data_IF_992391311382
#
_entry.id   IF_992391311382
#
_cell.length_a   1.000
_cell.length_b   1.000
_cell.length_c   1.000
_cell.angle_alpha   90.00
_cell.angle_beta   90.00
_cell.angle_gamma   90.00
#
_symmetry.space_group_name_H-M   'P 1'
#
loop_
_entity.id
_entity.type
_entity.pdbx_description
1 polymer ?
#
# COMPACT_ATOMS: atom_id res chain seq x y z
N UNK A 1 -33.84 -23.17 2.13
CA UNK A 1 -33.07 -22.38 2.89
C UNK A 1 -32.77 -23.43 4.46
N UNK A 2 -33.79 -24.59 4.44
CA UNK A 2 -33.24 -25.68 6.12
C UNK A 2 -32.36 -26.26 5.27
N UNK A 3 -31.31 -26.61 4.44
CA UNK A 3 -31.00 -27.42 3.97
C UNK A 3 -29.15 -27.13 4.43
N UNK A 4 -29.13 -26.11 4.64
CA UNK A 4 -27.77 -25.41 5.16
C UNK A 4 -27.47 -25.61 7.03
N UNK A 5 -28.97 -25.31 7.65
CA UNK A 5 -28.80 -25.14 9.13
C UNK A 5 -28.85 -26.60 9.19
N UNK A 6 -29.59 -27.46 8.45
CA UNK A 6 -29.61 -28.96 8.70
C UNK A 6 -28.25 -29.73 8.78
N UNK A 7 -27.25 -29.31 7.54
CA UNK A 7 -25.99 -30.00 7.58
C UNK A 7 -25.37 -29.28 8.61
N UNK A 8 -25.64 -28.26 9.21
CA UNK A 8 -24.67 -27.56 10.51
C UNK A 8 -25.18 -28.47 11.56
N UNK A 9 -26.46 -28.60 11.66
CA UNK A 9 -26.42 -29.42 13.28
C UNK A 9 -26.24 -31.06 12.83
N UNK A 10 -26.56 -31.49 11.49
CA UNK A 10 -25.89 -33.27 11.76
C UNK A 10 -24.58 -33.20 11.37
N UNK A 11 -23.77 -32.13 11.57
CA UNK A 11 -22.19 -32.45 11.36
C UNK A 11 -21.97 -31.41 12.24
N UNK A 12 -22.26 -31.15 13.88
CA UNK A 12 -21.75 -30.48 14.54
C UNK A 12 -20.24 -30.45 15.00
N UNK A 13 -19.24 -31.16 15.14
CA UNK A 13 -17.88 -31.34 15.55
C UNK A 13 -17.32 -30.69 13.76
N UNK A 14 -17.62 -31.44 12.75
CA UNK A 14 -16.85 -30.51 11.46
C UNK A 14 -17.19 -29.41 11.42
N UNK A 15 -18.41 -28.50 11.77
CA UNK A 15 -18.58 -27.40 12.14
C UNK A 15 -17.76 -26.71 13.20
N UNK A 16 -17.63 -27.47 14.44
CA UNK A 16 -16.98 -26.55 15.98
C UNK A 16 -15.50 -26.44 15.38
N UNK A 17 -14.57 -27.46 14.34
CA UNK A 17 -13.63 -27.27 14.53
C UNK A 17 -13.41 -26.13 12.84
N UNK A 18 -13.60 -26.02 12.58
CA UNK A 18 -14.05 -25.08 11.31
C UNK A 18 -13.59 -23.40 11.82
N UNK A 19 -14.93 -23.49 12.94
CA UNK A 19 -15.29 -22.18 13.50
C UNK A 19 -13.76 -21.92 14.21
N UNK A 20 -13.51 -22.79 15.27
CA UNK A 20 -11.84 -23.06 15.68
C UNK A 20 -11.20 -22.38 14.77
N UNK A 21 -10.74 -23.24 13.48
CA UNK A 21 -9.89 -22.87 12.76
C UNK A 21 -9.79 -21.59 11.92
N UNK A 22 -11.34 -20.99 12.12
CA UNK A 22 -11.32 -19.43 11.34
C UNK A 22 -10.88 -18.34 12.90
N UNK A 23 -11.21 -18.66 14.13
CA UNK A 23 -10.74 -18.06 15.04
C UNK A 23 -9.45 -18.27 15.49
N UNK A 24 -8.90 -19.24 15.42
CA UNK A 24 -7.43 -19.23 15.70
C UNK A 24 -6.74 -18.55 14.56
N UNK A 25 -6.89 -18.63 13.28
CA UNK A 25 -6.09 -17.76 11.91
C UNK A 25 -7.00 -16.40 12.18
N UNK A 26 -7.93 -15.71 12.80
CA UNK A 26 -8.79 -14.63 13.47
C UNK A 26 -7.69 -13.66 14.28
N UNK A 27 -7.51 -14.71 15.32
CA UNK A 27 -6.28 -14.11 16.11
C UNK A 27 -5.37 -13.83 15.76
N UNK A 28 -4.76 -14.55 14.82
CA UNK A 28 -3.47 -14.48 14.65
C UNK A 28 -3.31 -13.18 13.73
N UNK A 29 -4.10 -13.45 12.95
CA UNK A 29 -4.68 -11.77 11.65
C UNK A 29 -5.20 -11.02 12.63
N UNK A 30 -5.18 -10.67 13.84
CA UNK A 30 -5.51 -9.63 14.15
C UNK A 30 -4.40 -8.78 15.30
N UNK A 31 -3.97 -9.72 15.85
CA UNK A 31 -1.68 -9.27 16.62
C UNK A 31 -1.22 -8.64 15.00
N UNK A 32 -1.63 -9.24 14.05
CA UNK A 32 -0.63 -9.08 12.30
C UNK A 32 -0.98 -7.68 11.97
N UNK A 33 -2.19 -7.06 12.31
CA UNK A 33 -2.64 -5.99 11.69
C UNK A 33 -1.43 -4.83 12.26
N UNK A 34 -1.31 -4.21 11.52
CA UNK A 34 -0.40 -2.96 11.63
C UNK A 34 -1.56 -1.90 11.93
N UNK A 35 -1.62 -1.51 13.37
CA UNK A 35 -1.75 -0.03 13.47
C UNK A 35 -0.91 0.82 13.43
N UNK A 36 -0.67 1.51 12.07
CA UNK A 36 -0.46 2.87 11.62
C UNK A 36 -1.44 4.09 12.08
N UNK A 37 -0.56 5.20 12.65
CA UNK A 37 -1.66 6.16 13.07
C UNK A 37 -2.11 6.66 11.37
N UNK A 38 -0.90 6.70 10.58
CA UNK A 38 -1.49 7.47 9.31
C UNK A 38 -1.47 5.73 8.17
N UNK A 39 -2.50 6.51 7.39
CA UNK A 39 -2.55 5.67 6.03
C UNK A 39 -1.38 6.17 5.16
N UNK A 40 -0.69 5.08 5.07
CA UNK A 40 0.45 4.75 3.94
C UNK A 40 -0.05 5.88 2.65
N UNK A 41 0.39 7.07 3.08
CA UNK A 41 0.71 8.24 2.43
C UNK A 41 1.86 8.54 0.92
N UNK A 42 1.69 7.17 0.02
CA UNK A 42 2.32 7.31 -0.84
C UNK A 42 1.78 8.14 -2.29
N UNK A 43 2.60 9.50 -1.41
CA UNK A 43 2.82 10.86 -2.67
C UNK A 43 3.85 10.66 -3.76
N UNK A 44 3.54 10.39 -5.13
CA UNK A 44 4.60 9.88 -6.09
C UNK A 44 5.21 10.97 -6.07
N UNK A 45 6.44 10.87 -5.95
CA UNK A 45 7.89 12.29 -6.03
C UNK A 45 8.59 11.57 -6.86
N UNK A 46 9.31 12.19 -7.91
CA UNK A 46 10.40 12.01 -8.79
C UNK A 46 11.38 12.99 -8.26
N UNK A 47 12.34 12.68 -7.82
CA UNK A 47 13.50 14.14 -7.16
C UNK A 47 14.44 13.49 -8.84
N UNK A 48 14.94 14.95 -9.03
CA UNK A 48 15.90 14.53 -9.93
C UNK A 48 16.82 15.75 -9.58
N UNK A 49 18.36 14.80 -9.41
CA UNK A 49 19.32 16.15 -9.16
C UNK A 49 20.22 16.45 -9.86
N UNK A 50 20.44 17.52 -10.66
CA UNK A 50 21.37 17.46 -11.82
C UNK A 50 22.65 18.45 -11.17
N UNK A 51 23.38 18.03 -11.64
CA UNK A 51 25.31 18.16 -10.82
C UNK A 51 25.48 18.94 -12.40
N UNK A 52 26.32 20.29 -12.26
CA UNK A 52 27.00 20.83 -12.98
C UNK A 52 27.87 22.09 -12.44
N UNK A 53 28.94 21.17 -12.22
CA UNK A 53 30.24 22.31 -11.77
C UNK A 53 30.01 23.24 -11.23
N UNK A 54 31.34 24.08 -11.49
CA UNK A 54 31.09 25.35 -10.42
C UNK A 54 30.86 26.71 -11.67
N UNK A 55 29.41 25.95 -12.18
CA UNK A 55 28.48 26.99 -12.63
C UNK A 55 28.26 28.58 -12.03
N UNK A 56 27.95 29.35 -12.35
CA UNK A 56 27.19 30.70 -12.01
C UNK A 56 25.26 29.92 -11.76
N UNK A 57 24.27 30.33 -10.71
CA UNK A 57 23.35 29.22 -10.34
C UNK A 57 22.33 30.07 -11.20
N UNK A 58 22.47 31.04 -12.07
CA UNK A 58 21.60 31.96 -13.11
C UNK A 58 21.68 30.60 -14.35
N UNK A 59 23.11 30.47 -15.03
CA UNK A 59 23.31 29.84 -16.28
C UNK A 59 23.04 28.34 -15.78
N UNK A 60 22.39 27.89 -14.73
CA UNK A 60 22.22 26.37 -14.36
C UNK A 60 20.69 26.42 -14.66
N UNK A 61 19.91 27.13 -13.92
CA UNK A 61 18.63 27.58 -14.14
C UNK A 61 18.40 27.56 -15.46
N UNK A 62 18.63 28.59 -16.16
CA UNK A 62 18.22 28.83 -17.93
C UNK A 62 18.46 27.73 -18.53
N UNK A 63 19.57 26.95 -18.75
CA UNK A 63 20.16 25.87 -19.69
C UNK A 63 19.69 24.29 -19.29
N UNK A 64 19.74 24.33 -17.93
CA UNK A 64 19.12 22.79 -17.52
C UNK A 64 18.05 23.02 -16.71
N UNK A 65 17.22 23.77 -15.82
CA UNK A 65 16.30 23.56 -14.84
C UNK A 65 15.06 23.83 -16.02
N UNK A 66 15.04 24.69 -16.44
CA UNK A 66 13.87 25.48 -17.62
C UNK A 66 13.89 24.20 -18.40
N UNK A 67 14.91 23.50 -18.74
CA UNK A 67 14.41 22.66 -20.19
C UNK A 67 13.73 21.48 -19.86
N UNK A 68 14.58 21.16 -18.53
CA UNK A 68 13.84 19.42 -17.85
C UNK A 68 12.17 19.82 -16.92
N UNK A 69 11.91 20.96 -16.69
CA UNK A 69 10.60 21.53 -16.23
C UNK A 69 9.77 21.62 -17.24
N UNK A 70 10.21 22.14 -18.67
CA UNK A 70 8.96 22.54 -19.75
C UNK A 70 9.22 20.94 -19.91
N UNK A 71 9.97 19.90 -19.99
CA UNK A 71 9.62 18.85 -20.92
C UNK A 71 9.16 17.97 -19.97
N UNK A 72 9.04 18.10 -18.47
CA UNK A 72 8.00 17.67 -17.79
C UNK A 72 6.39 17.63 -17.59
N UNK A 73 6.84 19.11 -17.97
CA UNK A 73 5.17 19.52 -17.60
C UNK A 73 4.57 19.28 -19.75
N UNK A 74 5.10 18.82 -20.73
CA UNK A 74 4.28 18.64 -21.57
C UNK A 74 4.06 16.84 -21.94
N UNK A 75 4.32 15.96 -20.85
CA UNK A 75 3.54 15.09 -20.47
C UNK A 75 2.25 14.95 -19.62
#
# INVERSE_FOLDING_TARGET
MKKIAKFAVDYPVSILMIILGVGVLGWFSYDKLGVDLFPDLNNPRLFIEVRSGERPPEEMEKQYVDKLESMAIRQ
#
